data_IF_320647884608
#
_entry.id   IF_320647884608
#
_cell.length_a   1.000
_cell.length_b   1.000
_cell.length_c   1.000
_cell.angle_alpha   90.00
_cell.angle_beta   90.00
_cell.angle_gamma   90.00
#
_symmetry.space_group_name_H-M   'P 1'
#
loop_
_entity.id
_entity.type
_entity.pdbx_description
1 polymer ?
#
# COMPACT_ATOMS: atom_id res chain seq x y z
N UNK A 1 6.86 78.01 -32.61
CA UNK A 1 8.18 78.76 -33.55
C UNK A 1 8.82 77.18 -34.11
N UNK A 2 8.20 76.81 -35.31
CA UNK A 2 9.49 75.81 -36.11
C UNK A 2 9.66 74.42 -36.17
N UNK A 3 8.98 73.23 -36.26
CA UNK A 3 9.23 73.14 -37.82
C UNK A 3 10.04 72.44 -37.84
N UNK A 4 10.36 70.98 -37.90
CA UNK A 4 10.86 70.58 -39.19
C UNK A 4 10.83 69.02 -39.12
N UNK A 5 9.93 68.10 -40.15
CA UNK A 5 10.36 66.83 -40.63
C UNK A 5 11.28 66.47 -41.02
N UNK A 6 11.38 65.27 -41.36
CA UNK A 6 12.19 64.42 -42.41
C UNK A 6 13.16 63.23 -42.05
N UNK A 7 13.03 62.65 -42.32
CA UNK A 7 12.41 61.61 -43.69
C UNK A 7 12.74 60.17 -43.41
N UNK A 8 11.90 59.48 -44.48
CA UNK A 8 11.78 57.87 -45.18
C UNK A 8 13.08 57.22 -44.95
N UNK A 9 13.93 55.79 -44.18
CA UNK A 9 14.89 55.05 -44.61
C UNK A 9 13.85 53.51 -44.94
N UNK A 10 13.76 53.32 -45.64
CA UNK A 10 13.73 51.66 -46.81
C UNK A 10 14.84 51.44 -46.17
N UNK A 11 15.15 50.44 -46.02
CA UNK A 11 15.55 49.07 -46.09
C UNK A 11 15.66 47.37 -45.80
N UNK A 12 15.84 46.43 -46.58
CA UNK A 12 15.29 45.22 -47.04
C UNK A 12 15.09 44.44 -45.78
N UNK A 13 13.68 43.73 -45.61
CA UNK A 13 13.61 42.48 -45.63
C UNK A 13 15.00 40.92 -45.91
N UNK A 14 15.76 40.60 -44.74
CA UNK A 14 16.37 39.59 -44.24
C UNK A 14 15.65 38.54 -44.03
N UNK A 15 14.99 37.82 -44.66
CA UNK A 15 13.94 36.61 -44.59
C UNK A 15 15.02 35.45 -44.92
N UNK A 16 15.33 35.11 -43.09
CA UNK A 16 16.43 33.91 -42.58
C UNK A 16 15.32 33.27 -41.58
N UNK A 17 14.64 32.33 -41.96
CA UNK A 17 13.98 31.54 -41.33
C UNK A 17 15.05 30.97 -40.29
N UNK A 18 14.92 31.24 -39.16
CA UNK A 18 15.37 30.45 -38.07
C UNK A 18 14.24 29.51 -37.47
N UNK A 19 14.64 27.95 -38.20
CA UNK A 19 14.24 26.37 -38.47
C UNK A 19 14.85 26.47 -36.21
N UNK A 20 14.39 26.60 -36.06
CA UNK A 20 15.00 26.62 -34.60
C UNK A 20 13.40 25.20 -33.86
N UNK A 21 13.48 23.95 -34.46
CA UNK A 21 13.17 23.00 -33.82
C UNK A 21 12.71 22.95 -32.30
N UNK A 22 11.56 23.81 -31.97
CA UNK A 22 11.41 23.66 -30.58
C UNK A 22 11.01 22.43 -29.84
N UNK A 23 11.74 21.71 -29.04
CA UNK A 23 11.66 20.42 -28.62
C UNK A 23 11.24 21.28 -27.37
N UNK A 24 10.07 21.48 -27.24
CA UNK A 24 8.95 21.21 -26.03
C UNK A 24 8.87 20.32 -25.56
N UNK A 25 9.94 19.48 -25.06
CA UNK A 25 9.03 18.32 -23.93
C UNK A 25 7.85 18.56 -23.31
N UNK A 26 6.69 17.89 -23.89
CA UNK A 26 5.51 17.67 -23.45
C UNK A 26 5.40 17.74 -22.05
N UNK A 27 5.22 18.51 -21.19
CA UNK A 27 5.18 18.54 -19.40
C UNK A 27 3.74 18.92 -19.48
N UNK A 28 3.14 17.78 -20.16
CA UNK A 28 2.25 16.92 -19.85
C UNK A 28 1.72 16.47 -18.04
N UNK A 29 1.50 17.49 -16.85
CA UNK A 29 0.94 16.87 -15.81
C UNK A 29 0.38 15.34 -16.14
N UNK A 30 0.98 14.29 -15.83
CA UNK A 30 0.44 12.81 -16.28
C UNK A 30 1.37 11.65 -16.95
N UNK A 31 2.75 12.47 -17.77
CA UNK A 31 3.60 11.83 -18.30
C UNK A 31 4.10 10.72 -17.18
N UNK A 32 4.48 11.47 -16.00
CA UNK A 32 5.16 10.42 -14.99
C UNK A 32 4.41 9.34 -14.42
N UNK A 33 2.86 9.37 -14.68
CA UNK A 33 2.58 8.71 -13.80
C UNK A 33 2.04 7.40 -14.94
N UNK A 34 1.66 7.68 -16.13
CA UNK A 34 1.65 6.97 -17.17
C UNK A 34 2.98 5.98 -17.57
N UNK A 35 4.09 6.38 -16.97
CA UNK A 35 5.52 5.86 -17.61
C UNK A 35 5.83 5.20 -16.11
N UNK A 36 5.10 5.26 -15.01
CA UNK A 36 5.27 4.52 -13.98
C UNK A 36 4.52 3.43 -13.99
N UNK A 37 3.40 3.50 -14.24
CA UNK A 37 2.02 2.66 -14.63
C UNK A 37 2.51 1.42 -15.61
N UNK A 38 3.03 2.00 -16.55
CA UNK A 38 3.23 0.88 -18.02
C UNK A 38 4.94 0.59 -17.06
N UNK A 39 5.63 0.49 -16.47
CA UNK A 39 7.19 0.43 -16.21
C UNK A 39 6.33 -1.11 -14.92
N UNK A 40 5.25 -0.36 -13.69
CA UNK A 40 4.76 -1.14 -12.84
C UNK A 40 4.12 -2.81 -13.11
N UNK A 41 3.56 -2.69 -14.49
CA UNK A 41 2.62 -3.32 -14.86
C UNK A 41 3.24 -4.17 -15.66
N UNK A 42 4.19 -3.81 -16.54
CA UNK A 42 5.46 -4.84 -17.19
C UNK A 42 6.21 -5.71 -16.54
N UNK A 43 6.62 -5.07 -15.18
CA UNK A 43 7.05 -6.02 -14.27
C UNK A 43 6.27 -6.73 -13.38
N UNK A 44 5.06 -6.95 -13.15
CA UNK A 44 4.00 -7.86 -12.63
C UNK A 44 3.75 -8.53 -13.96
N UNK A 45 3.48 -8.39 -14.73
CA UNK A 45 2.80 -9.45 -15.95
C UNK A 45 3.76 -10.24 -16.31
N UNK A 46 4.96 -10.02 -16.04
CA UNK A 46 6.55 -10.66 -16.24
C UNK A 46 6.89 -11.40 -15.41
N UNK A 47 6.43 -10.97 -13.74
CA UNK A 47 7.19 -11.50 -12.78
C UNK A 47 5.98 -12.61 -12.80
N UNK A 48 4.38 -12.38 -13.18
CA UNK A 48 3.37 -13.59 -12.99
C UNK A 48 3.94 -14.89 -14.19
N UNK A 49 3.99 -14.39 -14.84
CA UNK A 49 4.09 -15.55 -16.36
C UNK A 49 5.21 -16.24 -15.84
N UNK A 50 6.28 -15.57 -14.89
CA UNK A 50 7.43 -16.18 -14.97
C UNK A 50 7.18 -17.72 -13.24
N UNK A 51 6.54 -16.99 -12.63
CA UNK A 51 5.68 -17.88 -11.89
C UNK A 51 5.15 -19.23 -12.23
N UNK A 52 4.55 -18.72 -13.17
CA UNK A 52 3.84 -20.12 -13.93
C UNK A 52 4.97 -21.27 -15.09
N UNK A 53 5.79 -20.47 -15.38
CA UNK A 53 7.29 -21.17 -15.87
C UNK A 53 6.60 -20.69 -17.48
N UNK A 54 5.55 -19.98 -17.97
CA UNK A 54 5.44 -19.81 -19.13
C UNK A 54 6.30 -18.84 -19.90
N UNK A 55 6.52 -19.22 -21.21
CA UNK A 55 7.03 -18.34 -21.86
C UNK A 55 6.46 -16.92 -22.61
N UNK A 56 7.10 -16.17 -23.26
CA UNK A 56 6.26 -14.98 -23.86
C UNK A 56 5.10 -15.29 -24.81
N UNK A 57 5.58 -16.51 -25.76
CA UNK A 57 4.67 -16.93 -26.52
C UNK A 57 3.34 -17.76 -25.84
N UNK A 58 3.39 -18.15 -24.81
CA UNK A 58 2.46 -19.59 -24.33
C UNK A 58 1.24 -18.17 -23.52
N UNK A 59 1.47 -16.89 -22.69
CA UNK A 59 0.98 -16.03 -22.46
C UNK A 59 -0.11 -15.60 -23.44
N UNK A 60 1.20 -14.92 -24.41
CA UNK A 60 0.50 -14.56 -25.33
C UNK A 60 -0.81 -15.08 -25.92
N UNK A 61 -0.49 -16.45 -26.14
CA UNK A 61 -1.70 -17.48 -27.20
C UNK A 61 -2.95 -17.87 -25.71
N UNK A 62 -2.31 -17.37 -24.57
CA UNK A 62 -3.64 -18.04 -23.24
C UNK A 62 -4.46 -16.64 -23.48
N UNK A 63 -3.69 -15.21 -23.65
CA UNK A 63 -4.69 -13.75 -23.64
C UNK A 63 -5.15 -13.58 -24.64
N UNK A 64 -4.56 -14.05 -26.06
CA UNK A 64 -5.58 -14.16 -27.52
C UNK A 64 -4.89 -12.43 -27.81
N UNK A 65 -3.06 -12.66 -27.49
CA UNK A 65 -2.25 -11.93 -27.66
C UNK A 65 -1.26 -11.80 -28.83
N UNK A 66 -0.96 -10.46 -29.74
CA UNK A 66 0.43 -11.34 -30.54
C UNK A 66 1.51 -11.85 -29.26
N UNK A 67 2.35 -12.01 -29.56
CA UNK A 67 3.83 -11.96 -29.35
C UNK A 67 4.04 -11.03 -29.12
N UNK A 68 4.25 -9.80 -29.93
CA UNK A 68 4.99 -8.84 -30.55
C UNK A 68 4.09 -7.70 -29.18
N UNK A 69 2.79 -7.77 -29.06
CA UNK A 69 2.16 -7.20 -27.95
C UNK A 69 2.41 -7.14 -26.53
N UNK A 70 2.76 -8.67 -26.35
CA UNK A 70 3.24 -8.88 -24.92
C UNK A 70 4.47 -8.63 -24.93
N UNK A 71 4.88 -8.73 -25.47
CA UNK A 71 6.47 -8.49 -25.30
C UNK A 71 6.74 -6.87 -24.93
N UNK A 72 5.85 -6.07 -25.89
CA UNK A 72 5.86 -4.22 -25.70
C UNK A 72 5.70 -4.22 -24.43
N UNK A 73 4.25 -4.71 -23.95
CA UNK A 73 3.88 -4.90 -22.30
C UNK A 73 5.15 -5.31 -21.71
N UNK A 74 5.67 -6.32 -21.69
CA UNK A 74 6.63 -6.65 -20.49
C UNK A 74 7.65 -5.80 -20.19
N UNK A 75 8.25 -5.20 -21.33
CA UNK A 75 9.43 -4.37 -21.58
C UNK A 75 9.01 -2.67 -21.56
N UNK A 76 7.60 -2.38 -21.19
CA UNK A 76 7.11 -1.05 -20.77
C UNK A 76 6.85 -0.18 -22.23
N UNK A 77 6.84 -0.32 -23.07
CA UNK A 77 7.22 0.29 -24.29
C UNK A 77 5.63 0.86 -24.54
N UNK A 78 4.72 0.23 -24.50
CA UNK A 78 3.17 0.21 -24.30
C UNK A 78 2.21 -0.41 -23.15
N UNK A 79 1.55 1.05 -22.78
CA UNK A 79 0.64 0.80 -21.82
C UNK A 79 -0.30 -0.36 -22.13
N UNK A 80 -0.66 -1.87 -21.66
CA UNK A 80 -1.67 -2.89 -22.26
C UNK A 80 -3.33 -1.47 -21.48
N UNK A 81 -4.35 -1.76 -22.64
CA UNK A 81 -5.73 -1.10 -22.52
C UNK A 81 -6.20 -2.14 -21.06
N UNK A 82 -7.38 -1.63 -20.35
CA UNK A 82 -8.12 -2.22 -19.35
C UNK A 82 -9.18 -3.46 -20.06
N UNK A 83 -9.12 -4.00 -20.98
CA UNK A 83 -9.30 -5.06 -21.63
C UNK A 83 -8.16 -6.25 -22.10
N UNK A 84 -7.23 -5.52 -22.18
CA UNK A 84 -6.20 -6.58 -22.03
C UNK A 84 -5.46 -7.19 -20.76
N UNK A 85 -5.48 -5.83 -19.69
CA UNK A 85 -5.43 -6.46 -17.99
C UNK A 85 -6.91 -7.63 -17.49
N UNK A 86 -7.63 -7.20 -18.23
CA UNK A 86 -8.90 -8.47 -17.60
C UNK A 86 -8.31 -9.33 -18.36
N UNK A 87 -8.08 -9.82 -19.91
CA UNK A 87 -7.11 -10.88 -20.02
C UNK A 87 -6.19 -11.46 -19.75
N UNK A 88 -4.92 -10.78 -19.24
CA UNK A 88 -3.98 -10.92 -18.12
C UNK A 88 -4.33 -11.96 -16.72
N UNK A 89 -5.07 -11.34 -16.41
CA UNK A 89 -6.22 -11.30 -15.21
C UNK A 89 -6.27 -12.76 -15.06
N UNK A 90 -7.27 -13.10 -16.38
CA UNK A 90 -7.91 -14.37 -16.15
C UNK A 90 -6.69 -15.42 -16.60
N UNK A 91 -6.16 -15.18 -17.79
CA UNK A 91 -5.00 -16.15 -18.15
C UNK A 91 -4.16 -16.17 -17.15
N UNK A 92 -3.46 -15.36 -15.72
CA UNK A 92 -2.67 -15.49 -14.59
C UNK A 92 -3.43 -15.87 -13.28
N UNK A 93 -4.91 -15.92 -13.41
CA UNK A 93 -5.12 -16.31 -12.53
C UNK A 93 -4.94 -15.78 -11.49
N UNK A 94 -4.71 -14.04 -11.50
CA UNK A 94 -4.61 -13.17 -10.42
C UNK A 94 -5.53 -11.95 -10.80
N UNK A 95 -6.15 -11.58 -9.37
CA UNK A 95 -6.95 -10.06 -9.68
C UNK A 95 -6.22 -8.86 -10.04
N UNK A 96 -7.13 -8.08 -11.15
CA UNK A 96 -6.82 -7.21 -12.08
C UNK A 96 -5.80 -6.23 -10.89
N UNK A 97 -6.24 -6.14 -9.35
CA UNK A 97 -5.31 -5.08 -9.11
C UNK A 97 -4.04 -5.41 -8.70
N UNK A 98 -3.76 -6.84 -9.06
CA UNK A 98 -2.31 -6.97 -8.50
C UNK A 98 -1.54 -6.71 -9.50
N UNK A 99 -1.66 -6.15 -11.17
CA UNK A 99 -0.62 -5.53 -11.61
C UNK A 99 -0.35 -3.80 -11.51
N UNK A 100 -1.04 -3.18 -10.50
CA UNK A 100 -0.70 -1.79 -10.13
C UNK A 100 -0.30 -2.13 -8.91
N UNK A 101 0.58 -3.19 -8.27
CA UNK A 101 0.88 -2.90 -6.95
C UNK A 101 2.30 -2.80 -7.01
N UNK A 102 2.67 -1.86 -6.47
CA UNK A 102 3.96 -0.97 -6.49
C UNK A 102 3.99 0.03 -7.27
N UNK A 103 2.71 0.80 -7.34
CA UNK A 103 2.56 1.98 -8.30
C UNK A 103 2.83 3.37 -7.17
N UNK A 104 2.49 3.13 -6.19
CA UNK A 104 3.25 3.76 -5.13
C UNK A 104 4.32 3.52 -3.99
N UNK A 105 5.81 3.75 -4.05
CA UNK A 105 6.89 3.35 -3.13
C UNK A 105 6.19 3.96 -1.63
N UNK A 106 5.13 5.04 -1.75
CA UNK A 106 5.03 5.24 -0.27
C UNK A 106 3.91 4.67 0.48
N UNK A 107 3.50 3.39 -0.51
CA UNK A 107 2.86 2.55 0.39
C UNK A 107 3.48 1.32 1.21
N UNK A 108 4.34 0.95 0.82
CA UNK A 108 5.84 -0.21 1.18
C UNK A 108 6.28 0.40 2.50
N UNK A 109 6.22 1.99 2.90
CA UNK A 109 6.07 2.36 4.27
C UNK A 109 4.91 2.35 5.08
N UNK A 110 4.65 2.25 6.27
CA UNK A 110 3.84 3.37 7.38
C UNK A 110 5.01 3.88 8.19
N UNK A 111 4.87 5.47 8.63
CA UNK A 111 5.60 6.31 9.26
C UNK A 111 4.50 7.17 10.18
N UNK A 112 4.28 6.27 11.39
CA UNK A 112 3.08 6.49 12.43
C UNK A 112 3.95 7.73 13.88
N UNK A 113 3.85 8.65 13.88
CA UNK A 113 5.02 9.48 15.02
C UNK A 113 4.08 9.50 16.51
N UNK A 114 4.70 9.17 17.22
CA UNK A 114 4.11 9.12 18.58
C UNK A 114 2.99 9.80 18.87
N UNK A 115 2.07 9.28 19.23
CA UNK A 115 0.30 9.60 19.30
C UNK A 115 -0.51 9.83 18.15
N UNK A 116 0.02 9.66 17.03
CA UNK A 116 -0.36 9.71 15.83
C UNK A 116 -0.87 8.76 15.32
N UNK A 117 -1.04 7.58 15.96
CA UNK A 117 -2.30 6.60 15.88
C UNK A 117 -3.48 7.14 15.80
N UNK A 118 -4.56 6.57 14.85
CA UNK A 118 -6.04 6.71 14.69
C UNK A 118 -6.85 6.11 15.55
N UNK A 119 -7.37 6.71 16.85
CA UNK A 119 -8.20 6.00 17.98
C UNK A 119 -9.44 5.45 16.85
N UNK A 120 -9.78 3.65 17.28
CA UNK A 120 -10.47 3.06 16.32
C UNK A 120 -11.24 2.81 17.79
N UNK A 121 -13.11 3.27 17.79
CA UNK A 121 -14.12 2.30 18.56
C UNK A 121 -14.08 1.09 18.43
N UNK A 122 -13.77 -0.21 19.33
CA UNK A 122 -13.81 -1.64 19.38
C UNK A 122 -15.57 -1.81 19.99
N UNK A 123 -16.46 -2.54 19.60
CA UNK A 123 -17.44 -2.93 19.86
C UNK A 123 -17.45 -3.45 21.08
N UNK A 124 -17.64 -2.98 21.91
CA UNK A 124 -18.10 -2.97 23.69
C UNK A 124 -16.83 -2.77 24.13
N UNK A 125 -16.26 -1.39 23.84
CA UNK A 125 -14.77 -0.82 24.50
C UNK A 125 -15.35 0.06 25.96
N UNK A 126 -15.12 -0.21 26.71
CA UNK A 126 -15.80 0.63 27.89
C UNK A 126 -14.78 1.57 28.01
N UNK A 127 -14.94 2.15 29.55
CA UNK A 127 -14.58 3.83 29.55
C UNK A 127 -13.18 3.16 29.68
N UNK A 128 -11.92 3.87 29.52
CA UNK A 128 -10.27 3.45 29.96
C UNK A 128 -9.90 2.85 28.61
N UNK A 129 -10.61 2.06 27.80
CA UNK A 129 -9.66 1.49 27.27
C UNK A 129 -9.65 2.47 25.89
N UNK A 130 -8.60 2.37 25.12
CA UNK A 130 -8.35 3.14 23.84
C UNK A 130 -7.57 2.27 22.81
N UNK A 131 -7.80 2.02 22.13
CA UNK A 131 -7.41 1.48 20.80
C UNK A 131 -6.81 2.16 19.79
N UNK A 132 -5.66 2.35 19.36
CA UNK A 132 -5.17 3.13 18.00
C UNK A 132 -4.74 2.30 17.23
N UNK A 133 -5.37 2.52 16.08
CA UNK A 133 -4.05 1.38 15.16
C UNK A 133 -3.27 2.35 14.58
N UNK A 134 -2.12 1.76 14.36
CA UNK A 134 -0.89 2.24 13.84
C UNK A 134 -0.11 1.99 12.46
N UNK A 135 -0.95 0.93 11.63
CA UNK A 135 -1.23 1.06 10.41
C UNK A 135 -1.46 -0.61 10.26
N UNK A 136 -1.80 -0.37 8.52
CA UNK A 136 -2.72 -1.90 7.93
C UNK A 136 -1.31 -2.27 6.91
N UNK A 137 -0.70 -2.41 6.68
CA UNK A 137 0.08 -3.12 5.90
C UNK A 137 -0.11 -4.01 4.77
N UNK A 138 -0.80 -4.39 3.91
CA UNK A 138 -1.32 -5.53 2.48
C UNK A 138 -0.08 -5.61 1.38
N UNK A 139 0.56 -7.06 1.83
CA UNK A 139 1.40 -7.02 0.66
C UNK A 139 0.53 -8.12 0.38
N UNK A 140 1.19 -8.85 -0.93
CA UNK A 140 0.53 -9.61 -2.33
C UNK A 140 -0.12 -10.81 -1.81
N UNK A 141 0.24 -11.29 -0.26
CA UNK A 141 -0.38 -12.52 -0.24
C UNK A 141 -0.96 -12.30 1.38
N UNK A 142 -0.49 -11.64 2.17
CA UNK A 142 -0.65 -11.46 3.34
C UNK A 142 -1.01 -9.90 3.78
N UNK A 143 -1.64 -9.77 5.20
CA UNK A 143 -2.11 -8.26 5.80
C UNK A 143 -1.05 -7.74 7.26
N UNK A 144 -0.26 -7.37 7.49
CA UNK A 144 0.31 -6.89 8.80
C UNK A 144 -0.38 -5.59 9.21
N UNK A 145 -1.68 -5.85 10.45
CA UNK A 145 -1.91 -4.82 11.24
C UNK A 145 -1.52 -4.67 12.73
N UNK A 146 -1.10 -3.59 12.81
CA UNK A 146 -0.48 -3.00 14.08
C UNK A 146 -1.59 -1.79 14.77
N UNK A 147 -1.86 -2.15 16.49
CA UNK A 147 -2.45 -1.45 16.94
C UNK A 147 -1.92 -1.67 18.10
N UNK A 148 -1.76 -0.01 19.12
CA UNK A 148 -1.49 0.42 20.34
C UNK A 148 -2.80 0.40 21.15
N UNK A 149 -2.63 -0.49 22.24
CA UNK A 149 -3.27 -0.92 22.93
C UNK A 149 -3.48 -0.02 24.40
N UNK A 150 -3.88 0.74 25.06
CA UNK A 150 -3.85 1.30 26.63
C UNK A 150 -4.98 1.12 27.48
N UNK A 151 -5.07 0.47 28.54
CA UNK A 151 -5.65 0.15 29.34
C UNK A 151 -5.48 0.96 30.63
N UNK A 152 -6.43 2.39 31.27
CA UNK A 152 -6.37 2.93 31.95
C UNK A 152 -7.07 3.08 33.51
N UNK A 153 -8.51 2.12 32.82
CA UNK A 153 -9.30 1.50 34.33
C UNK A 153 -9.16 0.62 34.07
N UNK A 154 -9.92 -0.03 35.44
CA UNK A 154 -10.75 -1.72 35.79
C UNK A 154 -11.63 -1.69 34.59
N UNK A 155 -12.91 -2.74 34.13
CA UNK A 155 -13.61 -2.68 33.64
C UNK A 155 -13.88 -4.03 34.17
N UNK A 156 -15.18 -4.10 34.09
CA UNK A 156 -16.07 -5.89 35.04
C UNK A 156 -15.74 -6.80 33.53
N UNK A 157 -15.59 -6.55 32.45
CA UNK A 157 -15.63 -7.59 31.41
C UNK A 157 -14.52 -6.87 30.12
N UNK A 158 -13.80 -7.88 29.78
CA UNK A 158 -13.15 -7.88 27.78
C UNK A 158 -13.63 -7.97 26.65
N UNK A 159 -14.03 -7.68 25.85
CA UNK A 159 -14.71 -8.80 24.85
C UNK A 159 -13.26 -9.42 24.61
N UNK A 160 -14.04 -10.88 24.07
CA UNK A 160 -13.48 -11.94 23.62
C UNK A 160 -13.20 -12.01 22.19
N UNK A 161 -12.14 -12.19 21.22
CA UNK A 161 -11.70 -11.47 20.22
C UNK A 161 -11.13 -13.43 19.36
N UNK A 162 -11.42 -13.58 18.28
CA UNK A 162 -11.50 -14.38 17.29
C UNK A 162 -11.07 -14.08 16.10
N UNK A 163 -10.36 -14.40 15.40
CA UNK A 163 -9.61 -13.97 13.77
C UNK A 163 -9.02 -14.80 13.14
N UNK A 164 -8.82 -14.66 12.16
CA UNK A 164 -7.99 -15.52 11.11
C UNK A 164 -6.64 -15.38 11.18
N UNK A 165 -5.48 -15.78 10.74
CA UNK A 165 -3.69 -15.85 10.88
C UNK A 165 -3.65 -15.75 12.58
N UNK A 166 -2.38 -15.26 12.51
CA UNK A 166 -1.60 -15.01 14.14
C UNK A 166 -1.17 -13.65 14.52
N UNK A 167 -1.33 -14.00 16.20
CA UNK A 167 -1.44 -12.35 16.50
C UNK A 167 0.20 -12.56 17.47
N UNK A 168 1.24 -10.88 17.70
CA UNK A 168 2.01 -11.06 18.41
C UNK A 168 1.25 -9.86 19.56
N UNK A 169 1.85 -10.09 20.96
CA UNK A 169 1.34 -8.98 22.00
C UNK A 169 2.76 -9.14 22.25
N UNK A 170 2.81 -7.54 22.71
CA UNK A 170 4.12 -6.70 23.23
C UNK A 170 3.87 -5.92 24.48
N UNK A 171 4.09 -6.48 25.79
CA UNK A 171 3.62 -5.63 26.65
C UNK A 171 4.80 -4.25 26.80
N UNK A 172 4.78 -3.23 26.88
CA UNK A 172 4.91 -1.93 26.81
C UNK A 172 5.24 -1.49 28.59
N UNK A 173 4.08 -1.60 29.20
CA UNK A 173 4.00 -1.24 30.36
C UNK A 173 2.74 -2.11 31.17
N UNK A 174 2.84 -1.90 32.59
CA UNK A 174 1.58 -2.35 33.50
C UNK A 174 1.71 -4.15 33.81
N UNK A 175 0.52 -4.46 33.94
CA UNK A 175 0.84 -6.25 34.22
C UNK A 175 -0.77 -6.39 33.96
N UNK A 176 -0.93 -7.65 33.68
CA UNK A 176 -2.22 -7.96 33.38
C UNK A 176 -2.32 -9.61 33.51
N UNK A 177 -3.33 -10.40 33.12
CA UNK A 177 -4.01 -11.35 32.56
C UNK A 177 -4.39 -11.67 31.36
N UNK A 178 -3.63 -12.30 30.65
CA UNK A 178 -4.17 -12.50 29.23
C UNK A 178 -4.90 -13.97 28.85
N UNK A 179 -6.28 -13.80 28.37
CA UNK A 179 -7.08 -15.39 28.17
C UNK A 179 -6.56 -16.13 27.17
N UNK A 180 -6.45 -17.23 26.77
CA UNK A 180 -6.39 -17.91 25.85
C UNK A 180 -6.53 -19.23 25.66
N UNK A 181 -8.10 -19.10 24.78
CA UNK A 181 -8.91 -20.64 25.13
C UNK A 181 -9.43 -20.69 27.06
N UNK A 182 -8.56 -21.45 27.01
CA UNK A 182 -8.88 -21.70 28.64
C UNK A 182 -7.83 -21.77 29.24
N UNK A 183 -6.98 -21.12 29.21
CA UNK A 183 -5.38 -20.84 29.49
C UNK A 183 -5.39 -19.62 29.92
N UNK A 184 -4.77 -18.77 30.84
CA UNK A 184 -4.66 -17.63 31.50
C UNK A 184 -2.54 -17.77 31.31
N UNK A 185 -2.28 -16.49 30.91
CA UNK A 185 -0.72 -15.91 30.91
C UNK A 185 -0.87 -14.64 31.56
N UNK A 186 0.45 -14.51 32.61
CA UNK A 186 0.07 -13.31 33.46
C UNK A 186 1.58 -12.94 32.32
N UNK A 187 1.16 -11.24 32.01
CA UNK A 187 2.21 -10.62 31.12
C UNK A 187 2.69 -9.32 32.18
N UNK A 188 4.00 -9.08 31.62
CA UNK A 188 4.28 -7.81 32.24
C UNK A 188 5.41 -6.89 31.31
N UNK A 189 5.67 -5.97 31.94
CA UNK A 189 6.44 -5.31 30.64
C UNK A 189 7.96 -5.80 30.06
N UNK A 190 7.88 -5.89 28.83
CA UNK A 190 8.98 -6.34 28.37
C UNK A 190 8.18 -7.79 27.97
N UNK A 191 7.12 -8.46 28.29
CA UNK A 191 6.83 -9.72 27.77
C UNK A 191 6.36 -9.95 26.50
N UNK A 192 6.31 -11.24 25.81
CA UNK A 192 5.58 -11.19 24.39
C UNK A 192 4.89 -12.55 24.63
N UNK A 193 3.81 -12.51 24.06
CA UNK A 193 2.66 -13.92 23.62
C UNK A 193 2.52 -13.76 22.39
N UNK A 194 2.60 -14.93 21.52
CA UNK A 194 2.20 -15.17 20.09
C UNK A 194 1.40 -16.41 20.21
N UNK A 195 0.33 -16.06 19.43
CA UNK A 195 -0.73 -17.44 19.08
C UNK A 195 -1.51 -16.99 17.58
N UNK A 196 -2.43 -18.05 17.87
CA UNK A 196 -2.98 -18.57 16.74
C UNK A 196 -4.12 -17.59 16.73
N UNK A 197 -4.74 -16.69 16.02
CA UNK A 197 -6.09 -15.78 16.69
C UNK A 197 -7.41 -16.25 16.42
N UNK A 198 -7.61 -17.83 15.80
CA UNK A 198 -8.68 -18.79 15.60
C UNK A 198 -9.35 -19.23 16.67
N UNK A 199 -8.50 -19.27 18.10
CA UNK A 199 -8.53 -19.30 19.41
C UNK A 199 -9.05 -18.23 20.08
N UNK A 200 -10.21 -18.21 20.86
CA UNK A 200 -11.14 -17.49 21.64
C UNK A 200 -9.33 -16.58 22.78
N UNK A 201 -9.56 -15.32 22.41
CA UNK A 201 -8.37 -14.63 23.39
C UNK A 201 -8.58 -12.82 23.22
N UNK A 202 -8.39 -12.74 24.98
CA UNK A 202 -8.32 -11.30 25.13
C UNK A 202 -7.77 -10.99 26.66
N UNK A 203 -7.52 -9.32 27.42
CA UNK A 203 -7.54 -9.25 27.90
C UNK A 203 -8.44 -9.77 29.57
N UNK A 204 -7.84 -10.58 30.56
CA UNK A 204 -8.10 -10.92 31.79
C UNK A 204 -8.28 -9.98 32.73
N UNK A 205 -7.49 -10.14 33.97
CA UNK A 205 -7.31 -9.71 34.79
C UNK A 205 -6.40 -8.54 34.91
N UNK A 206 -6.87 -6.86 34.96
CA UNK A 206 -5.48 -6.01 34.82
C UNK A 206 -5.01 -5.68 36.02
N UNK A 207 -3.78 -6.22 36.37
CA UNK A 207 -3.40 -6.70 38.23
C UNK A 207 -2.59 -5.27 38.35
N UNK A 208 -1.84 -4.28 37.10
CA UNK A 208 -1.03 -3.45 37.58
C UNK A 208 -1.72 -2.26 36.22
N UNK A 209 -2.55 -1.05 36.32
CA UNK A 209 -2.68 0.12 35.24
C UNK A 209 -1.61 0.99 35.53
N UNK A 210 -1.32 1.96 34.65
CA UNK A 210 -2.11 1.70 33.65
C UNK A 210 -1.11 0.51 32.34
N UNK A 211 -2.02 -0.20 31.84
CA UNK A 211 -1.24 -1.36 30.84
C UNK A 211 -1.27 -0.51 29.39
N UNK A 212 -0.08 -0.70 28.58
CA UNK A 212 -0.02 -0.59 27.33
C UNK A 212 0.30 -1.63 26.39
N UNK A 213 0.18 -2.20 25.56
CA UNK A 213 1.13 -3.26 24.65
C UNK A 213 0.35 -2.79 23.21
N UNK A 214 1.30 -3.48 22.28
CA UNK A 214 1.83 -3.25 21.06
C UNK A 214 0.39 -4.84 20.75
N UNK A 215 -0.23 -4.82 19.81
CA UNK A 215 -0.88 -6.24 19.17
C UNK A 215 -0.84 -5.99 17.66
N UNK A 216 -0.06 -7.28 17.45
CA UNK A 216 0.64 -7.08 15.91
C UNK A 216 -0.26 -8.58 14.91
N UNK A 217 -1.26 -8.10 14.29
CA UNK A 217 -2.09 -9.82 14.17
C UNK A 217 -1.43 -9.68 12.46
N UNK A 218 -0.91 -10.66 11.95
CA UNK A 218 -1.14 -11.45 10.37
C UNK A 218 -1.58 -12.34 10.01
N UNK A 219 -2.16 -11.99 8.77
CA UNK A 219 -3.14 -12.40 8.21
C UNK A 219 -2.68 -13.09 6.27
N UNK A 220 -2.65 -14.35 6.35
CA UNK A 220 -2.03 -14.68 4.74
C UNK A 220 -3.30 -14.61 4.00
#
# INVERSE_FOLDING_TARGET
MSIEAVTEGDDPVDDRADDRADHRADDRPGSGLEESLATVIAERVREFRLRHGWTVGRLADECGLSKSMLSKIENAQTSPSLATIARLSEALAVPVTAFFRGLSEEQDVILVKAGGGLDIQHRGSERGQRYQTLGTMRAPHDSLESMLVTLTERADAFPLYQHAGTELIFMISGKMEYCYGNTRYVLEAGDTLQFVGEVTHGPGELIQLPIQFLAVKARA
#
